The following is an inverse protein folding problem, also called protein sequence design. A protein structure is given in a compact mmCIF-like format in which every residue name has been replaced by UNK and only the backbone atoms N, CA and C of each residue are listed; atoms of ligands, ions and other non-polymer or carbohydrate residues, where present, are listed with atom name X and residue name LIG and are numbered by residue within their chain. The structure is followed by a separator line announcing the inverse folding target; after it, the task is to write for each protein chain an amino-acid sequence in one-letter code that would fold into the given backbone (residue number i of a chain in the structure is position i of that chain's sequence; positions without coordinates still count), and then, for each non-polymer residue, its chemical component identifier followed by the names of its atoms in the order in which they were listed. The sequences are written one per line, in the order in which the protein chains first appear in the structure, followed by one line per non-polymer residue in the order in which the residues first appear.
data_IF_906809424446
#
_entry.id   IF_906809424446
#
_cell.length_a   1.000
_cell.length_b   1.000
_cell.length_c   1.000
_cell.angle_alpha   90.00
_cell.angle_beta   90.00
_cell.angle_gamma   90.00
#
_symmetry.space_group_name_H-M   'P 1'
#
loop_
_entity.id
_entity.type
_entity.pdbx_description
1 polymer ?
#
# COMPACT_ATOMS: atom_id res chain seq x y z
N UNK A 1 -17.49 -27.60 -43.49
CA UNK A 1 -16.48 -27.86 -42.83
C UNK A 1 -15.41 -27.25 -43.24
N UNK A 2 -14.76 -26.10 -42.70
CA UNK A 2 -13.63 -26.27 -41.74
C UNK A 2 -13.92 -24.87 -40.48
N UNK A 3 -14.08 -24.91 -39.19
CA UNK A 3 -14.26 -23.33 -38.67
C UNK A 3 -13.57 -23.68 -37.19
N UNK A 4 -12.77 -24.97 -36.90
CA UNK A 4 -12.42 -25.14 -35.72
C UNK A 4 -10.52 -25.15 -35.21
N UNK A 5 -9.75 -24.65 -36.32
CA UNK A 5 -8.39 -23.99 -36.59
C UNK A 5 -8.00 -22.80 -35.66
N UNK A 6 -8.82 -21.72 -36.33
CA UNK A 6 -8.72 -20.41 -35.75
C UNK A 6 -8.62 -20.27 -34.28
N UNK A 7 -9.29 -20.72 -33.50
CA UNK A 7 -9.10 -20.21 -31.66
C UNK A 7 -7.70 -20.98 -30.97
N UNK A 8 -7.20 -21.95 -32.02
CA UNK A 8 -5.86 -22.74 -31.22
C UNK A 8 -4.69 -22.00 -31.50
N UNK A 9 -4.92 -21.26 -33.09
CA UNK A 9 -3.68 -20.89 -33.91
C UNK A 9 -3.76 -19.45 -32.48
N UNK A 10 -4.31 -18.61 -32.42
CA UNK A 10 -4.45 -17.29 -31.55
C UNK A 10 -4.33 -17.70 -30.38
N UNK A 11 -4.46 -18.92 -29.59
CA UNK A 11 -4.18 -18.84 -28.38
C UNK A 11 -2.36 -19.93 -28.37
N UNK A 12 -1.93 -20.31 -28.92
CA UNK A 12 -0.93 -20.19 -29.22
C UNK A 12 -0.03 -19.16 -29.86
N UNK A 13 -0.09 -18.51 -30.25
CA UNK A 13 0.33 -16.71 -30.79
C UNK A 13 0.56 -16.10 -29.58
N UNK A 14 -0.32 -15.94 -28.90
CA UNK A 14 -0.76 -14.86 -27.32
C UNK A 14 0.94 -15.68 -26.13
N UNK A 15 0.37 -17.07 -26.68
CA UNK A 15 1.38 -17.43 -25.29
C UNK A 15 2.86 -17.51 -25.72
N UNK A 16 3.55 -17.62 -27.23
CA UNK A 16 5.02 -17.22 -27.24
C UNK A 16 5.18 -15.80 -27.65
N UNK A 17 4.51 -14.88 -27.66
CA UNK A 17 4.23 -13.64 -27.79
C UNK A 17 4.49 -13.37 -26.39
N UNK A 18 4.03 -13.77 -25.34
CA UNK A 18 4.39 -13.26 -23.78
C UNK A 18 5.67 -13.78 -22.99
N UNK A 19 5.70 -15.28 -23.56
CA UNK A 19 7.02 -15.95 -23.58
C UNK A 19 8.49 -15.36 -23.94
N UNK A 20 8.61 -14.33 -25.27
CA UNK A 20 9.39 -13.97 -25.57
C UNK A 20 9.75 -12.68 -25.03
N UNK A 21 8.50 -11.59 -24.42
CA UNK A 21 8.70 -10.61 -23.73
C UNK A 21 8.62 -11.07 -22.06
N UNK A 22 8.69 -12.02 -21.56
CA UNK A 22 9.41 -12.36 -20.60
C UNK A 22 10.97 -12.66 -20.54
N UNK A 23 11.28 -13.60 -21.19
CA UNK A 23 12.97 -13.62 -21.78
C UNK A 23 13.73 -12.32 -22.01
N UNK A 24 12.86 -11.24 -22.73
CA UNK A 24 13.84 -10.28 -23.21
C UNK A 24 13.63 -9.09 -21.85
N UNK A 25 12.96 -9.55 -20.85
CA UNK A 25 12.57 -8.81 -19.73
C UNK A 25 13.57 -9.02 -18.59
N UNK A 26 13.36 -10.70 -18.41
CA UNK A 26 14.24 -10.60 -17.00
C UNK A 26 15.73 -10.61 -17.29
N UNK A 27 16.45 -10.42 -18.18
CA UNK A 27 17.78 -10.10 -17.93
C UNK A 27 18.13 -8.77 -17.25
N UNK A 28 17.10 -7.85 -17.92
CA UNK A 28 16.85 -6.51 -17.28
C UNK A 28 17.11 -6.19 -16.05
N UNK A 29 15.62 -7.23 -15.43
CA UNK A 29 15.23 -7.36 -14.03
C UNK A 29 16.68 -7.84 -13.43
N UNK A 30 16.95 -8.81 -13.38
CA UNK A 30 18.06 -9.76 -12.98
C UNK A 30 18.84 -8.69 -12.91
N UNK A 31 19.58 -7.58 -13.44
CA UNK A 31 20.88 -6.95 -13.18
C UNK A 31 20.18 -5.74 -12.60
N UNK A 32 18.83 -5.59 -12.49
CA UNK A 32 18.75 -4.59 -11.29
C UNK A 32 18.72 -5.25 -10.01
N UNK A 33 18.03 -6.39 -10.17
CA UNK A 33 17.54 -6.66 -8.74
C UNK A 33 18.75 -7.68 -7.84
N UNK A 34 19.71 -8.09 -8.66
CA UNK A 34 20.53 -8.85 -7.61
C UNK A 34 21.55 -8.04 -6.93
N UNK A 35 21.87 -7.26 -7.64
CA UNK A 35 23.11 -6.36 -6.89
C UNK A 35 22.75 -5.51 -5.70
N UNK A 36 21.07 -5.31 -6.07
CA UNK A 36 20.57 -4.70 -4.67
C UNK A 36 20.45 -5.76 -3.59
N UNK A 37 19.68 -7.24 -3.24
CA UNK A 37 20.10 -8.11 -2.57
C UNK A 37 21.52 -8.66 -1.81
N UNK A 38 22.16 -8.63 -3.03
CA UNK A 38 23.97 -8.49 -2.26
C UNK A 38 24.43 -7.53 -1.31
N UNK A 39 24.05 -6.37 -1.75
CA UNK A 39 24.34 -5.10 -1.23
C UNK A 39 23.83 -4.79 0.14
N UNK A 40 22.53 -5.42 0.26
CA UNK A 40 21.71 -5.03 1.87
C UNK A 40 21.08 -6.70 2.11
N UNK A 41 21.76 -7.95 2.02
CA UNK A 41 21.95 -9.16 2.29
C UNK A 41 20.28 -9.59 1.86
N UNK A 42 19.58 -9.10 1.50
CA UNK A 42 18.00 -9.45 1.32
C UNK A 42 17.57 -10.85 1.12
N UNK A 43 17.49 -11.84 1.66
CA UNK A 43 17.32 -13.35 1.50
C UNK A 43 16.04 -13.97 0.79
N UNK A 44 15.25 -13.07 0.27
CA UNK A 44 14.34 -13.37 -0.65
C UNK A 44 13.29 -12.12 -1.21
N UNK A 45 13.29 -12.21 -2.24
CA UNK A 45 12.37 -10.98 -3.69
C UNK A 45 11.40 -11.47 -3.82
N UNK A 46 10.02 -11.40 -3.91
CA UNK A 46 9.25 -11.05 -5.19
C UNK A 46 8.69 -9.63 -6.06
N UNK A 47 8.92 -9.67 -7.11
CA UNK A 47 8.30 -8.86 -7.68
C UNK A 47 7.11 -8.90 -9.04
N UNK A 48 6.17 -8.32 -9.08
CA UNK A 48 5.31 -8.74 -9.90
C UNK A 48 4.78 -6.77 -10.72
N UNK A 49 4.86 -7.30 -11.82
CA UNK A 49 4.52 -5.89 -12.91
C UNK A 49 3.41 -5.89 -13.67
N UNK A 50 2.30 -5.16 -13.63
CA UNK A 50 1.70 -5.30 -14.76
C UNK A 50 1.98 -4.16 -15.80
N UNK A 51 1.75 -4.61 -16.74
CA UNK A 51 2.42 -3.55 -18.05
C UNK A 51 1.74 -3.45 -19.60
N UNK A 52 0.83 -3.11 -19.83
CA UNK A 52 0.44 -3.11 -21.48
C UNK A 52 -0.79 -4.15 -21.01
N UNK A 53 -1.23 -4.61 -20.24
CA UNK A 53 -2.19 -5.85 -19.70
C UNK A 53 -1.39 -7.05 -19.84
N UNK A 54 -0.40 -7.08 -19.87
CA UNK A 54 0.93 -8.15 -19.52
C UNK A 54 1.28 -8.59 -17.97
N UNK A 55 1.54 -9.75 -17.37
CA UNK A 55 1.37 -10.10 -16.40
C UNK A 55 2.86 -10.62 -15.91
N UNK A 56 3.64 -9.76 -15.53
CA UNK A 56 5.18 -11.07 -15.34
C UNK A 56 5.70 -11.25 -13.59
N UNK A 57 6.04 -12.05 -13.27
CA UNK A 57 6.70 -12.43 -11.82
C UNK A 57 7.59 -12.98 -12.24
N UNK A 58 8.79 -12.23 -10.38
CA UNK A 58 10.29 -12.64 -10.91
C UNK A 58 10.54 -12.79 -9.12
N UNK A 59 10.64 -14.16 -9.01
CA UNK A 59 10.86 -14.97 -7.61
C UNK A 59 12.41 -15.04 -7.62
N UNK A 60 13.30 -14.30 -5.97
CA UNK A 60 14.45 -14.59 -6.49
C UNK A 60 14.61 -15.21 -4.52
N UNK A 61 15.46 -16.13 -4.25
CA UNK A 61 15.97 -16.28 -2.66
C UNK A 61 15.36 -17.44 -1.95
N UNK A 62 15.18 -17.03 -0.90
CA UNK A 62 14.57 -18.14 -0.23
C UNK A 62 13.62 -17.13 1.08
N UNK A 63 12.11 -17.76 1.08
CA UNK A 63 11.11 -16.98 2.06
C UNK A 63 12.19 -17.55 4.01
N UNK A 64 12.46 -18.36 3.81
CA UNK A 64 13.30 -18.60 5.01
C UNK A 64 15.06 -19.53 4.87
N UNK A 65 15.41 -18.89 5.98
CA UNK A 65 17.05 -18.94 5.78
C UNK A 65 16.95 -20.30 6.43
N UNK A 66 16.19 -20.81 7.54
CA UNK A 66 16.51 -22.23 8.13
C UNK A 66 16.24 -23.63 7.49
N UNK A 67 14.90 -22.90 6.99
CA UNK A 67 14.04 -24.28 5.61
C UNK A 67 14.82 -24.52 4.50
N UNK A 68 14.99 -22.90 3.70
CA UNK A 68 15.71 -22.67 2.20
C UNK A 68 14.82 -22.96 1.69
N UNK A 69 13.52 -22.77 2.17
CA UNK A 69 12.08 -22.71 1.56
C UNK A 69 12.28 -21.33 -0.04
N UNK A 70 12.17 -21.48 -1.48
CA UNK A 70 12.10 -20.75 -2.11
C UNK A 70 11.11 -19.74 -1.79
N UNK A 71 11.58 -18.49 -1.99
CA UNK A 71 10.15 -17.39 -2.57
C UNK A 71 9.67 -17.94 -3.90
N UNK A 72 8.38 -17.82 -3.59
CA UNK A 72 7.52 -18.00 -5.04
C UNK A 72 6.55 -16.80 -5.33
N UNK A 73 5.64 -17.14 -5.86
CA UNK A 73 4.55 -15.77 -6.72
C UNK A 73 3.45 -15.32 -5.15
N UNK A 74 3.40 -16.64 -4.61
CA UNK A 74 1.87 -16.76 -3.53
C UNK A 74 2.99 -16.72 -2.03
N UNK A 75 4.28 -16.56 -2.17
CA UNK A 75 4.81 -16.39 -0.49
C UNK A 75 4.09 -14.94 -0.18
N UNK A 76 3.82 -14.91 1.04
CA UNK A 76 3.28 -13.56 2.11
C UNK A 76 4.34 -13.49 2.79
N UNK A 77 4.25 -11.96 2.38
CA UNK A 77 5.16 -11.00 2.85
C UNK A 77 4.59 -9.97 3.54
N UNK A 78 5.04 -9.32 4.64
CA UNK A 78 4.52 -8.35 5.55
C UNK A 78 4.66 -7.07 4.16
N UNK A 79 3.03 -5.94 4.25
CA UNK A 79 3.46 -5.10 3.19
C UNK A 79 4.00 -4.07 4.53
N UNK A 80 3.77 -4.37 6.01
CA UNK A 80 4.09 -2.83 6.06
C UNK A 80 3.26 -1.52 5.92
N UNK A 81 3.42 -0.12 5.73
CA UNK A 81 2.88 0.81 5.57
C UNK A 81 2.31 0.90 3.64
N UNK A 82 2.14 -0.33 2.93
CA UNK A 82 1.58 -0.54 1.91
C UNK A 82 -0.18 -1.05 2.67
N UNK A 83 0.02 -1.42 3.62
CA UNK A 83 -1.36 -1.98 4.20
C UNK A 83 -2.59 -0.40 4.22
N UNK A 84 -1.73 0.52 4.10
CA UNK A 84 -2.84 1.91 4.47
C UNK A 84 -3.60 2.24 3.10
N UNK A 85 -2.80 2.20 1.84
CA UNK A 85 -3.99 1.98 0.65
C UNK A 85 -4.68 1.26 0.85
N UNK A 86 -4.83 -0.25 1.51
CA UNK A 86 -6.30 -0.75 1.63
C UNK A 86 -6.91 -0.18 2.69
N UNK A 87 -6.56 0.36 3.83
CA UNK A 87 -7.37 0.89 4.82
C UNK A 87 -7.67 2.35 4.00
N UNK A 88 -7.51 2.87 3.54
CA UNK A 88 -7.72 3.86 2.64
C UNK A 88 -8.67 4.22 1.61
N UNK A 89 -8.58 2.69 0.96
CA UNK A 89 -9.80 1.97 0.00
C UNK A 89 -11.27 1.79 1.09
N UNK A 90 -10.82 0.98 2.02
CA UNK A 90 -11.98 0.63 2.94
C UNK A 90 -12.77 1.77 3.52
N UNK A 91 -12.33 2.74 3.60
CA UNK A 91 -12.77 4.02 3.74
C UNK A 91 -13.65 4.83 2.69
N UNK A 92 -12.62 5.18 1.41
CA UNK A 92 -13.73 5.57 0.29
C UNK A 92 -14.54 4.55 -0.08
N UNK A 93 -14.49 3.08 0.16
CA UNK A 93 -15.85 1.94 0.39
C UNK A 93 -17.01 3.13 1.40
N UNK A 94 -17.06 2.75 2.47
CA UNK A 94 -17.53 3.19 3.60
C UNK A 94 -18.28 4.57 3.16
N UNK A 95 -17.55 5.33 2.10
CA UNK A 95 -17.95 6.44 1.94
C UNK A 95 -19.01 6.52 0.58
N UNK A 96 -18.26 5.39 -0.27
CA UNK A 96 -19.33 5.38 -1.81
C UNK A 96 -20.60 4.55 -1.21
N UNK A 97 -20.57 3.89 -0.61
CA UNK A 97 -21.51 3.48 0.27
C UNK A 97 -22.61 4.70 1.08
N UNK A 98 -22.23 5.22 1.48
CA UNK A 98 -22.80 6.21 1.96
C UNK A 98 -22.88 6.04 3.49
N UNK A 99 -22.26 5.06 4.29
CA UNK A 99 -21.96 5.61 5.47
C UNK A 99 -20.91 5.51 6.37
N UNK A 100 -20.15 6.64 6.09
CA UNK A 100 -19.14 7.93 6.22
C UNK A 100 -19.11 8.61 5.40
N UNK A 101 -18.68 9.71 5.52
CA UNK A 101 -18.12 11.40 5.25
C UNK A 101 -17.33 11.63 5.33
N UNK A 102 -16.21 11.89 4.49
CA UNK A 102 -14.81 12.04 4.23
C UNK A 102 -14.32 13.59 5.29
N UNK A 103 -15.77 14.77 5.27
CA UNK A 103 -15.68 15.75 5.99
C UNK A 103 -16.08 15.81 7.07
N UNK A 104 -16.70 14.52 7.64
CA UNK A 104 -17.04 14.39 9.15
C UNK A 104 -16.23 14.57 9.89
N UNK A 105 -16.33 15.02 11.23
CA UNK A 105 -15.42 14.73 12.56
C UNK A 105 -15.82 13.49 13.09
N UNK A 106 -14.65 13.10 13.74
CA UNK A 106 -14.02 12.02 13.84
C UNK A 106 -15.02 11.00 15.34
N UNK A 107 -15.07 12.19 16.09
CA UNK A 107 -16.17 11.94 17.14
C UNK A 107 -17.26 11.70 16.75
N UNK A 108 -17.63 11.98 15.91
CA UNK A 108 -19.25 11.58 14.91
C UNK A 108 -19.74 10.17 14.90
N UNK A 109 -18.35 9.19 14.78
CA UNK A 109 -18.55 7.89 14.69
C UNK A 109 -17.92 6.90 15.69
N UNK A 110 -17.14 7.95 16.65
CA UNK A 110 -17.09 6.92 17.84
C UNK A 110 -17.15 8.21 19.16
N UNK A 111 -18.72 8.14 19.68
CA UNK A 111 -18.89 9.12 20.69
C UNK A 111 -18.21 9.19 22.22
N UNK A 112 -16.99 7.67 22.62
CA UNK A 112 -16.05 7.85 23.29
C UNK A 112 -15.05 9.18 22.85
N UNK A 113 -14.95 9.84 21.59
CA UNK A 113 -14.00 11.19 21.53
C UNK A 113 -14.59 12.20 21.87
N UNK A 114 -16.21 12.31 21.77
CA UNK A 114 -16.78 13.73 22.45
C UNK A 114 -16.10 14.36 23.04
N UNK A 115 -15.98 15.26 23.12
CA UNK A 115 -15.45 16.47 24.10
C UNK A 115 -13.57 16.52 24.13
N UNK A 116 -13.29 15.90 23.28
CA UNK A 116 -12.02 16.20 22.88
C UNK A 116 -11.57 17.36 21.70
N UNK A 117 -10.00 17.44 21.04
CA UNK A 117 -9.91 17.51 19.72
C UNK A 117 -10.20 16.87 18.74
N UNK A 118 -10.75 15.79 18.50
CA UNK A 118 -11.55 14.78 17.62
C UNK A 118 -13.17 15.32 17.23
N UNK A 119 -13.09 16.59 17.84
CA UNK A 119 -14.70 17.14 17.60
C UNK A 119 -14.37 18.17 16.34
N UNK A 120 -13.35 18.63 15.78
CA UNK A 120 -12.43 19.58 15.00
C UNK A 120 -11.80 18.90 13.75
N UNK A 121 -11.57 17.71 13.98
CA UNK A 121 -10.55 16.89 12.92
C UNK A 121 -11.81 15.95 12.40
N UNK A 122 -11.20 16.15 10.90
CA UNK A 122 -11.89 15.15 9.90
C UNK A 122 -11.73 13.72 9.27
N UNK A 123 -12.19 12.93 9.05
CA UNK A 123 -11.67 12.09 8.67
C UNK A 123 -10.81 12.09 7.58
N UNK A 124 -10.99 12.93 6.59
CA UNK A 124 -10.49 13.50 5.80
C UNK A 124 -8.60 13.74 6.27
N UNK A 125 -8.58 14.85 7.98
CA UNK A 125 -7.72 14.99 8.27
C UNK A 125 -6.33 13.58 8.70
N UNK A 126 -7.42 12.63 9.05
CA UNK A 126 -6.67 11.59 9.66
C UNK A 126 -6.18 10.60 8.59
N UNK A 127 -7.00 10.48 7.47
CA UNK A 127 -6.59 9.61 6.37
C UNK A 127 -5.31 10.48 5.65
N UNK A 128 -5.39 11.66 6.08
CA UNK A 128 -4.04 12.37 4.92
C UNK A 128 -2.81 12.77 6.24
N UNK A 129 -2.65 12.27 7.41
CA UNK A 129 -1.64 12.60 8.32
C UNK A 129 -1.40 14.24 8.65
N UNK A 130 -3.06 15.11 8.36
CA UNK A 130 -2.76 16.34 8.94
C UNK A 130 -3.91 16.54 9.99
N UNK A 131 -4.44 15.78 10.95
CA UNK A 131 -4.93 15.79 11.74
C UNK A 131 -4.19 16.68 13.12
N UNK A 132 -3.08 17.30 13.38
CA UNK A 132 -2.75 18.29 14.01
C UNK A 132 -1.63 17.87 15.09
N UNK A 133 -0.60 16.35 14.27
CA UNK A 133 0.74 16.24 14.98
C UNK A 133 0.37 15.14 15.92
N UNK A 134 -0.04 14.15 15.33
CA UNK A 134 -0.12 12.50 15.81
C UNK A 134 0.70 12.34 15.34
N UNK A 135 1.71 11.33 16.52
CA UNK A 135 2.66 10.93 16.71
C UNK A 135 3.08 10.01 15.11
N UNK A 136 4.19 9.16 14.84
CA UNK A 136 4.74 8.20 14.02
C UNK A 136 3.82 6.63 14.67
N UNK A 137 4.17 6.56 16.00
CA UNK A 137 3.57 5.60 16.33
C UNK A 137 2.97 5.91 17.94
N UNK A 138 1.59 4.98 18.46
CA UNK A 138 1.32 5.30 19.98
C UNK A 138 2.90 4.87 20.95
N UNK A 139 2.61 5.84 21.77
CA UNK A 139 3.41 5.51 22.92
C UNK A 139 3.67 3.99 23.55
N UNK A 140 5.12 3.46 23.83
CA UNK A 140 4.91 2.45 24.35
C UNK A 140 3.62 1.38 25.38
N UNK A 141 3.15 2.42 26.04
CA UNK A 141 2.29 2.27 27.25
C UNK A 141 0.97 1.99 26.47
N UNK A 142 0.93 1.94 25.22
CA UNK A 142 -0.55 2.37 24.61
C UNK A 142 -0.67 0.79 23.55
N UNK A 143 -0.92 -0.57 24.49
CA UNK A 143 -0.83 -1.67 23.85
C UNK A 143 -2.26 -1.80 23.65
N UNK A 144 -3.46 -1.91 24.10
CA UNK A 144 -4.61 -1.92 24.07
C UNK A 144 -5.69 -1.26 23.58
N UNK A 145 -7.25 -1.59 23.24
CA UNK A 145 -8.05 -0.38 22.83
C UNK A 145 -8.25 0.52 23.83
N UNK A 146 -8.17 -0.02 25.28
CA UNK A 146 -8.99 0.84 26.62
C UNK A 146 -8.08 1.93 26.98
N UNK A 147 -6.83 1.39 26.53
CA UNK A 147 -5.20 2.87 26.60
C UNK A 147 -5.12 3.80 25.18
N UNK A 148 -5.98 2.73 23.99
CA UNK A 148 -5.70 3.65 22.51
C UNK A 148 -6.77 4.77 22.93
N UNK A 149 -8.14 4.25 23.46
CA UNK A 149 -9.00 5.43 23.96
C UNK A 149 -8.70 6.62 24.48
N UNK A 150 -7.77 6.13 25.81
CA UNK A 150 -7.58 7.03 26.44
C UNK A 150 -6.57 8.04 26.10
N UNK A 151 -5.51 7.49 25.03
CA UNK A 151 -4.51 8.11 24.84
C UNK A 151 -5.57 9.25 23.63
N UNK A 152 -6.10 9.22 22.97
CA UNK A 152 -6.68 9.96 22.13
C UNK A 152 -7.78 10.38 22.64
N UNK A 153 -8.55 10.16 23.76
CA UNK A 153 -8.76 11.59 24.84
C UNK A 153 -8.61 12.63 25.03
N UNK A 154 -7.21 12.18 25.51
CA UNK A 154 -6.13 13.22 26.48
C UNK A 154 -5.45 13.80 25.09
N UNK A 155 -5.16 13.58 24.11
CA UNK A 155 -4.03 14.12 22.85
C UNK A 155 -4.46 15.52 23.03
N UNK A 156 -3.85 15.92 22.35
CA UNK A 156 -3.44 17.19 22.53
C UNK A 156 -2.92 17.77 20.92
N UNK A 157 -3.45 18.60 20.14
CA UNK A 157 -3.55 18.91 18.70
C UNK A 157 -1.91 20.02 19.02
N UNK A 158 -0.74 19.67 18.26
CA UNK A 158 0.42 20.07 18.12
C UNK A 158 0.17 21.28 17.05
N UNK A 159 -0.53 21.25 15.83
CA UNK A 159 -1.01 22.21 15.31
C UNK A 159 -2.14 22.37 14.60
N UNK A 160 -2.77 23.43 14.29
CA UNK A 160 -4.28 22.59 13.52
C UNK A 160 -4.37 21.81 12.31
N UNK A 161 -6.05 21.63 12.83
CA UNK A 161 -5.85 20.52 11.76
C UNK A 161 -5.72 21.03 10.08
N UNK A 162 -5.23 20.49 8.79
CA UNK A 162 -5.04 20.43 8.05
C UNK A 162 -3.87 21.72 7.27
N UNK A 163 -3.20 21.62 8.12
CA UNK A 163 -2.13 22.78 8.17
C UNK A 163 -0.55 22.38 7.99
N UNK A 164 -0.87 21.07 8.47
CA UNK A 164 0.57 20.34 8.50
C UNK A 164 0.71 18.82 7.87
N UNK A 165 1.04 17.90 7.42
CA UNK A 165 1.31 16.74 7.30
C UNK A 165 2.18 16.41 8.30
N UNK A 166 2.24 15.59 9.47
CA UNK A 166 2.93 14.50 9.99
C UNK A 166 2.71 13.19 10.02
N UNK A 167 3.36 12.18 9.33
CA UNK A 167 3.06 11.05 8.85
C UNK A 167 2.86 9.59 10.08
N UNK A 168 1.30 9.32 9.99
CA UNK A 168 0.99 9.02 11.37
C UNK A 168 0.31 7.40 11.54
N UNK A 169 1.06 6.58 12.05
CA UNK A 169 0.14 5.39 12.10
C UNK A 169 -1.38 5.12 13.07
N UNK A 170 -1.36 6.53 14.18
CA UNK A 170 -2.57 6.73 14.87
C UNK A 170 -3.16 7.20 14.51
N UNK A 171 -3.20 8.25 13.37
CA UNK A 171 -3.86 9.05 12.46
C UNK A 171 -5.09 8.28 11.31
N UNK A 172 -3.98 7.48 10.75
CA UNK A 172 -4.83 6.50 9.51
C UNK A 172 -5.18 5.33 10.73
N UNK A 173 -4.59 4.43 11.59
CA UNK A 173 -5.40 3.38 12.09
C UNK A 173 -6.61 4.16 12.72
N UNK A 174 -6.41 5.18 13.39
CA UNK A 174 -8.24 5.93 13.53
C UNK A 174 -8.97 5.47 12.96
N UNK A 175 -8.54 6.64 11.67
CA UNK A 175 -9.32 6.56 10.16
C UNK A 175 -9.98 4.85 10.04
N UNK A 176 -8.79 4.06 9.90
CA UNK A 176 -9.23 3.24 9.23
C UNK A 176 -10.34 2.04 10.25
N UNK A 177 -10.57 2.40 11.69
CA UNK A 177 -11.11 1.51 12.50
C UNK A 177 -12.25 2.34 12.87
N UNK A 178 -12.59 4.01 12.39
CA UNK A 178 -14.15 4.18 12.33
C UNK A 178 -14.62 4.41 11.10
N UNK A 179 -13.96 3.71 9.65
CA UNK A 179 -14.33 3.61 8.76
C UNK A 179 -15.07 1.80 8.60
N UNK A 180 -14.39 0.87 9.48
CA UNK A 180 -14.51 -0.46 9.84
C UNK A 180 -16.01 -0.23 10.73
N UNK A 181 -15.79 0.54 11.85
CA UNK A 181 -17.49 1.14 12.72
C UNK A 181 -18.16 1.36 11.88
N UNK A 182 -18.48 2.38 11.12
CA UNK A 182 -19.46 2.89 10.27
C UNK A 182 -19.92 1.91 9.30
N UNK A 183 -19.45 0.76 9.10
CA UNK A 183 -20.03 -0.34 8.19
C UNK A 183 -20.48 -1.64 9.54
N UNK A 184 -20.34 -1.11 10.42
CA UNK A 184 -20.59 -1.95 11.80
C UNK A 184 -19.71 -3.42 12.02
N UNK A 185 -18.89 -3.44 11.19
CA UNK A 185 -18.14 -4.79 11.74
C UNK A 185 -16.78 -4.67 12.03
N UNK A 186 -15.93 -5.29 12.73
CA UNK A 186 -14.34 -5.27 13.09
C UNK A 186 -13.77 -4.75 12.00
N UNK A 187 -12.52 -4.12 12.26
CA UNK A 187 -11.48 -3.80 10.49
C UNK A 187 -11.38 -5.22 10.01
N UNK A 188 -10.91 -6.04 10.79
CA UNK A 188 -9.97 -7.35 10.23
C UNK A 188 -10.98 -7.75 9.69
N UNK A 189 -12.50 -8.15 10.00
CA UNK A 189 -13.59 -8.49 9.89
C UNK A 189 -14.04 -8.49 8.13
N UNK A 190 -13.74 -7.17 8.37
CA UNK A 190 -14.75 -6.28 6.79
C UNK A 190 -13.82 -6.21 5.48
N UNK A 191 -12.13 -6.30 6.56
CA UNK A 191 -11.32 -6.23 5.42
C UNK A 191 -11.33 -7.60 4.65
N UNK A 192 -11.15 -8.84 5.26
CA UNK A 192 -11.12 -10.01 5.08
C UNK A 192 -11.98 -10.55 4.33
N UNK A 193 -13.57 -10.66 5.10
CA UNK A 193 -14.54 -11.11 4.36
C UNK A 193 -15.37 -9.81 3.52
N UNK A 194 -15.48 -9.09 3.34
CA UNK A 194 -15.86 -8.36 2.23
C UNK A 194 -14.86 -7.40 1.04
N UNK A 195 -13.92 -6.28 1.68
CA UNK A 195 -12.95 -5.51 0.51
C UNK A 195 -11.84 -6.88 -0.46
N UNK A 196 -11.19 -7.62 0.88
CA UNK A 196 -10.39 -7.80 -0.47
C UNK A 196 -10.56 -9.34 -1.24
N UNK A 197 -11.76 -10.07 -1.07
CA UNK A 197 -12.85 -10.68 -1.79
C UNK A 197 -12.92 -10.03 -3.27
N UNK A 198 -13.38 -9.22 -2.92
CA UNK A 198 -14.86 -8.26 -3.61
C UNK A 198 -13.05 -7.66 -4.92
N UNK A 199 -11.93 -7.21 -4.31
CA UNK A 199 -10.80 -6.96 -5.29
C UNK A 199 -10.34 -8.03 -5.70
N UNK A 200 -10.77 -9.11 -5.65
CA UNK A 200 -10.32 -10.60 -6.36
C UNK A 200 -8.93 -10.76 -5.40
N UNK A 201 -8.30 -10.41 -4.25
CA UNK A 201 -7.50 -11.08 -3.45
C UNK A 201 -8.05 -12.13 -2.35
N UNK A 202 -7.55 -13.21 -2.71
CA UNK A 202 -7.31 -14.27 -1.97
C UNK A 202 -6.24 -14.95 -0.69
N UNK A 203 -4.70 -14.55 -1.11
CA UNK A 203 -3.59 -14.54 -0.48
C UNK A 203 -3.16 -13.78 0.18
N UNK A 204 -4.28 -12.25 0.99
CA UNK A 204 -4.25 -11.32 1.93
C UNK A 204 -5.13 -11.49 3.46
N UNK A 205 -3.96 -11.16 4.13
CA UNK A 205 -4.31 -11.27 5.46
C UNK A 205 -4.14 -10.22 6.39
N UNK A 206 -4.68 -10.24 7.07
CA UNK A 206 -4.70 -9.55 8.42
C UNK A 206 -4.38 -10.07 9.44
N UNK A 207 -5.08 -11.53 9.46
CA UNK A 207 -3.86 -12.70 10.32
C UNK A 207 -4.35 -13.78 9.36
N UNK A 208 -3.21 -14.41 9.04
CA UNK A 208 -3.01 -15.35 8.41
C UNK A 208 -3.45 -16.82 8.94
N UNK A 209 -4.06 -17.17 8.72
CA UNK A 209 -4.98 -18.47 8.95
C UNK A 209 -3.76 -19.63 9.21
N UNK A 210 -4.33 -20.77 9.78
CA UNK A 210 -3.39 -21.59 10.49
C UNK A 210 -2.76 -22.40 9.04
N UNK A 211 -3.34 -22.96 7.96
CA UNK A 211 -3.16 -23.63 6.53
C UNK A 211 -2.40 -23.06 5.47
N UNK A 212 -2.74 -21.74 5.74
CA UNK A 212 -1.76 -21.04 4.91
C UNK A 212 -0.01 -20.21 5.58
N UNK A 213 -0.05 -20.68 7.03
CA UNK A 213 1.37 -19.82 7.97
C UNK A 213 2.39 -20.67 6.89
N UNK A 214 2.54 -21.57 6.49
CA UNK A 214 3.45 -22.45 5.44
C UNK A 214 4.03 -21.64 4.20
N UNK A 215 3.39 -20.76 4.14
CA UNK A 215 3.75 -19.44 2.79
C UNK A 215 4.14 -18.33 3.63
N UNK A 216 4.09 -17.79 4.97
CA UNK A 216 4.59 -16.95 5.67
C UNK A 216 6.18 -16.66 5.67
N UNK A 217 6.53 -15.70 4.96
CA UNK A 217 8.21 -15.91 4.89
C UNK A 217 8.66 -15.27 6.25
N UNK A 218 9.75 -15.79 6.89
CA UNK A 218 10.44 -14.84 7.77
C UNK A 218 11.17 -13.61 7.31
N UNK A 219 11.16 -12.64 7.51
CA UNK A 219 11.82 -11.37 8.01
C UNK A 219 13.01 -11.34 8.56
N UNK A 220 13.66 -10.58 7.93
CA UNK A 220 15.36 -11.02 8.95
C UNK A 220 15.83 -9.57 9.20
N UNK A 221 16.40 -9.05 10.53
CA UNK A 221 17.14 -7.52 10.54
C UNK A 221 18.20 -8.00 11.80
N UNK A 222 19.68 -8.09 11.11
CA UNK A 222 21.42 -8.31 11.63
C UNK A 222 21.04 -9.65 11.86
N UNK A 223 20.51 -10.63 11.00
CA UNK A 223 20.52 -12.17 10.91
C UNK A 223 19.60 -12.93 11.99
N UNK A 224 18.59 -12.06 12.26
CA UNK A 224 17.48 -12.31 13.25
C UNK A 224 16.24 -12.38 12.74
N UNK A 225 15.28 -13.93 12.57
CA UNK A 225 14.49 -14.39 12.24
C UNK A 225 13.67 -13.43 12.74
N UNK A 226 12.28 -12.55 12.03
CA UNK A 226 11.22 -12.23 13.32
C UNK A 226 9.83 -12.20 12.02
N UNK A 227 9.04 -11.74 12.71
CA UNK A 227 7.85 -11.61 12.18
C UNK A 227 6.88 -10.09 13.05
N UNK A 228 6.30 -9.51 12.04
CA UNK A 228 5.62 -8.29 13.14
C UNK A 228 4.79 -9.06 14.04
N UNK A 229 4.56 -8.17 15.37
CA UNK A 229 4.03 -8.56 16.69
C UNK A 229 2.65 -7.54 16.28
N UNK A 230 2.04 -7.83 17.55
CA UNK A 230 0.65 -6.88 17.67
C UNK A 230 0.56 -5.96 18.27
N UNK A 231 -0.03 -5.03 18.01
CA UNK A 231 0.14 -3.56 18.21
C UNK A 231 -1.65 -2.58 18.07
N UNK A 232 -1.71 -1.70 19.03
CA UNK A 232 -2.86 -1.07 18.70
C UNK A 232 -3.00 -0.46 17.27
N UNK A 233 -4.07 -0.33 16.69
CA UNK A 233 -4.46 -0.62 15.56
C UNK A 233 -3.57 -0.57 14.39
N UNK A 234 -2.57 -1.94 14.68
CA UNK A 234 -1.76 -2.26 14.16
C UNK A 234 -2.45 -3.07 12.32
N UNK A 235 -3.58 -3.65 12.49
CA UNK A 235 -4.40 -4.16 11.14
C UNK A 235 -4.20 -2.88 10.47
N UNK A 236 -4.66 -2.22 10.48
CA UNK A 236 -5.18 -0.31 9.61
C UNK A 236 -3.66 0.04 9.82
N UNK A 237 -2.89 -0.25 9.81
CA UNK A 237 -1.44 1.24 9.90
C UNK A 237 -0.55 0.31 8.96
N UNK A 238 -0.56 -1.02 9.41
CA UNK A 238 0.75 -2.02 8.80
C UNK A 238 0.61 -2.94 8.62
N UNK A 239 -0.77 -3.97 9.03
CA UNK A 239 -0.61 -5.13 9.46
C UNK A 239 -0.82 -6.22 8.34
N UNK A 240 -1.17 -5.66 7.37
CA UNK A 240 -2.09 -6.80 6.49
C UNK A 240 -0.13 -7.64 5.77
N UNK A 241 -0.60 -8.89 5.50
CA UNK A 241 0.45 -9.54 4.47
C UNK A 241 -0.40 -10.54 3.42
N UNK A 242 0.56 -9.91 2.08
CA UNK A 242 -0.08 -10.66 0.63
C UNK A 242 0.82 -11.07 -0.10
N UNK A 243 0.69 -12.04 -0.96
CA UNK A 243 1.32 -12.38 -2.01
C UNK A 243 2.11 -11.52 -3.34
N UNK A 244 2.81 -11.78 -3.85
CA UNK A 244 2.97 -10.90 -5.07
C UNK A 244 1.94 -11.12 -6.22
N UNK A 245 1.15 -12.28 -6.15
CA UNK A 245 -0.20 -12.38 -7.23
C UNK A 245 -0.97 -11.74 -6.60
N UNK A 246 -1.52 -11.43 -5.69
CA UNK A 246 -2.70 -10.81 -4.89
C UNK A 246 -2.63 -9.49 -5.37
N UNK A 247 -1.12 -8.51 -4.75
CA UNK A 247 -0.44 -7.42 -5.22
C UNK A 247 -0.37 -7.09 -6.56
N UNK A 248 -0.53 -7.83 -7.18
CA UNK A 248 -0.74 -7.61 -9.23
C UNK A 248 -1.80 -7.57 -9.21
N UNK A 249 -2.69 -8.14 -8.60
CA UNK A 249 -4.23 -8.04 -8.63
C UNK A 249 -4.64 -6.63 -7.89
N UNK A 250 -4.39 -6.33 -6.95
CA UNK A 250 -4.55 -5.00 -6.70
C UNK A 250 -3.67 -3.79 -7.65
N UNK A 251 -2.53 -3.83 -8.11
CA UNK A 251 -2.38 -2.74 -9.08
C UNK A 251 -3.26 -3.35 -10.30
N UNK A 252 -3.58 -4.18 -10.52
CA UNK A 252 -4.73 -4.25 -11.56
C UNK A 252 -6.07 -3.79 -11.67
N UNK A 253 -6.02 -3.72 -10.37
CA UNK A 253 -7.87 -2.87 -9.87
C UNK A 253 -7.20 -1.20 -9.85
N UNK A 254 -6.19 -0.61 -9.42
CA UNK A 254 -5.63 0.68 -9.24
C UNK A 254 -5.42 1.09 -10.86
N UNK A 255 -5.19 0.13 -11.66
CA UNK A 255 -4.91 0.60 -12.92
C UNK A 255 -6.15 0.96 -13.58
N UNK A 256 -7.14 -0.01 -13.74
CA UNK A 256 -8.58 0.15 -14.32
C UNK A 256 -9.59 -0.27 -13.06
N UNK A 257 -9.84 0.69 -12.41
CA UNK A 257 -10.69 0.88 -11.66
C UNK A 257 -12.08 0.96 -12.54
N UNK A 258 -12.92 1.17 -13.50
CA UNK A 258 -13.36 1.28 -14.44
C UNK A 258 -14.46 -0.52 -14.81
N UNK A 259 -13.22 -1.40 -14.28
CA UNK A 259 -13.45 -2.83 -14.26
C UNK A 259 -14.18 -2.99 -13.34
N UNK A 260 -14.15 -2.80 -12.08
CA UNK A 260 -14.74 -2.66 -10.75
C UNK A 260 -16.15 -2.22 -11.21
N UNK A 261 -17.40 -3.75 -10.21
CA UNK A 261 -18.92 -2.69 -10.01
C UNK A 261 -18.93 -1.47 -8.94
N UNK A 262 -19.67 -0.38 -8.90
CA UNK A 262 -20.05 0.26 -8.04
C UNK A 262 -20.60 -0.36 -6.91
N UNK A 263 -20.28 -0.15 -5.59
CA UNK A 263 -19.34 1.15 -5.27
C UNK A 263 -18.01 1.00 -5.19
N UNK A 264 -17.43 -0.17 -5.46
CA UNK A 264 -15.97 -0.03 -5.71
C UNK A 264 -15.22 0.68 -6.36
N UNK A 265 -15.48 0.71 -7.64
CA UNK A 265 -14.57 1.67 -8.91
C UNK A 265 -14.87 3.08 -8.35
N UNK A 266 -15.72 3.66 -7.77
CA UNK A 266 -15.89 4.60 -6.86
C UNK A 266 -14.53 4.95 -5.90
N UNK A 267 -15.27 3.87 -4.98
CA UNK A 267 -13.47 3.81 -3.64
C UNK A 267 -12.10 3.86 -3.81
N UNK A 268 -12.08 3.13 -4.97
CA UNK A 268 -10.47 2.83 -5.69
C UNK A 268 -10.06 4.37 -5.98
N UNK A 269 -11.24 4.48 -7.42
CA UNK A 269 -11.07 6.33 -7.74
C UNK A 269 -10.83 7.31 -7.00
N UNK A 270 -11.64 7.23 -5.67
CA UNK A 270 -11.06 8.56 -5.17
C UNK A 270 -10.19 8.26 -4.24
N UNK A 271 -9.02 7.15 -3.94
CA UNK A 271 -8.04 6.87 -3.19
C UNK A 271 -7.09 7.51 -4.17
N UNK A 272 -7.38 7.84 -5.52
CA UNK A 272 -6.47 8.91 -6.19
C UNK A 272 -6.48 10.06 -6.00
N UNK A 273 -7.57 10.76 -5.87
CA UNK A 273 -7.59 12.21 -5.78
C UNK A 273 -6.47 12.58 -5.04
N UNK A 274 -6.00 13.77 -5.21
CA UNK A 274 -5.32 14.62 -4.45
C UNK A 274 -5.96 15.57 -3.71
N UNK A 275 -5.64 15.79 -2.41
CA UNK A 275 -6.31 16.56 -1.09
C UNK A 275 -5.30 17.86 -1.05
N UNK A 276 -4.32 17.29 -0.83
CA UNK A 276 -2.79 18.26 -0.28
C UNK A 276 -1.61 18.14 -1.24
N UNK A 277 -1.40 19.43 -1.79
CA UNK A 277 0.01 19.60 -1.79
C UNK A 277 1.20 19.80 -0.76
N UNK A 278 2.10 18.76 -0.46
CA UNK A 278 3.41 18.63 0.64
C UNK A 278 4.53 18.98 -0.63
N UNK A 279 5.20 19.84 -0.46
CA UNK A 279 6.40 20.20 -1.30
C UNK A 279 5.26 19.91 -3.09
N UNK A 280 6.57 18.60 -3.42
CA UNK A 280 6.40 18.65 -4.91
C UNK A 280 5.67 17.41 -5.06
N UNK A 281 5.16 16.57 -3.40
CA UNK A 281 4.36 15.36 -2.93
C UNK A 281 2.97 15.97 -3.32
N UNK A 282 1.44 15.52 -3.90
CA UNK A 282 0.14 15.33 -3.91
C UNK A 282 -0.45 14.43 -2.65
N UNK A 283 -0.66 14.34 -1.58
CA UNK A 283 -1.13 13.67 -0.82
C UNK A 283 -2.79 13.36 -1.10
N UNK A 284 -2.74 11.67 -1.46
CA UNK A 284 -4.22 11.05 -1.89
C UNK A 284 -4.39 10.56 -0.57
N UNK A 285 -5.49 9.84 -1.01
CA UNK A 285 -5.63 8.86 0.41
C UNK A 285 -5.36 7.63 0.12
N UNK A 286 -3.97 7.54 1.58
CA UNK A 286 -2.77 6.17 0.95
C UNK A 286 -1.76 6.80 0.61
N UNK A 287 -2.28 6.95 -0.75
CA UNK A 287 -1.19 7.04 -2.31
C UNK A 287 -0.50 8.32 -1.76
N UNK A 288 0.94 8.07 -2.50
CA UNK A 288 1.78 9.79 -2.34
C UNK A 288 2.03 9.56 -4.34
N UNK A 289 1.54 11.05 -4.61
CA UNK A 289 0.97 11.43 -6.01
C UNK A 289 2.23 12.28 -6.30
N UNK A 290 2.59 11.72 -7.29
CA UNK A 290 3.39 12.83 -8.42
C UNK A 290 3.25 13.09 -9.54
N UNK A 291 3.45 14.34 -10.25
CA UNK A 291 3.43 14.36 -11.89
C UNK A 291 4.51 13.55 -12.42
N UNK A 292 4.54 13.00 -13.84
CA UNK A 292 5.40 12.02 -14.39
C UNK A 292 5.63 12.32 -15.97
N UNK A 293 6.73 12.68 -16.53
CA UNK A 293 8.47 12.34 -15.82
C UNK A 293 8.93 12.94 -14.41
N UNK A 294 8.79 12.06 -13.56
CA UNK A 294 9.98 12.57 -12.54
C UNK A 294 11.05 12.37 -11.98
N UNK A 295 12.41 12.76 -11.69
CA UNK A 295 13.64 12.78 -11.21
C UNK A 295 14.09 11.59 -10.66
N UNK A 296 14.58 10.91 -10.18
CA UNK A 296 15.18 9.82 -9.31
C UNK A 296 15.26 10.40 -7.74
N UNK A 297 15.90 11.70 -7.75
CA UNK A 297 16.16 12.49 -6.69
C UNK A 297 14.96 12.90 -5.98
N UNK A 298 13.88 13.76 -6.91
CA UNK A 298 12.87 13.96 -6.49
C UNK A 298 12.17 13.06 -5.70
N UNK A 299 11.61 11.85 -6.77
CA UNK A 299 10.78 10.68 -5.78
C UNK A 299 11.76 10.50 -4.43
N UNK A 300 12.63 10.07 -4.69
CA UNK A 300 13.31 9.76 -2.98
C UNK A 300 13.35 10.92 -2.42
N UNK A 301 13.00 12.03 -2.68
CA UNK A 301 12.99 13.15 -1.60
C UNK A 301 11.91 12.95 -0.80
N UNK A 302 10.37 12.64 -2.06
CA UNK A 302 9.10 12.50 -1.22
C UNK A 302 9.01 11.03 -0.28
N UNK A 303 10.18 10.36 -0.57
CA UNK A 303 10.22 8.78 0.37
C UNK A 303 11.44 9.03 1.18
N UNK A 304 11.70 9.69 1.59
CA UNK A 304 12.91 10.11 2.49
C UNK A 304 11.96 9.74 4.36
N UNK A 305 13.63 9.26 4.45
CA UNK A 305 13.10 9.79 6.53
C UNK A 305 12.71 10.62 7.22
N UNK A 306 13.15 11.73 6.30
CA UNK A 306 12.62 13.39 6.46
C UNK A 306 10.97 13.79 5.99
N UNK A 307 10.27 13.05 5.18
CA UNK A 307 9.29 13.22 4.84
C UNK A 307 8.15 12.17 5.54
N UNK A 308 8.86 11.14 6.12
CA UNK A 308 8.39 10.05 7.44
C UNK A 308 8.29 10.54 8.67
N UNK A 309 9.18 11.44 9.11
CA UNK A 309 9.77 11.88 10.79
C UNK A 309 9.45 13.12 10.92
N UNK A 310 8.86 14.22 10.08
CA UNK A 310 8.92 15.69 10.32
C UNK A 310 8.03 16.31 9.89
N UNK A 311 7.58 17.10 10.42
CA UNK A 311 6.22 17.90 10.19
C UNK A 311 6.64 18.75 9.04
N UNK A 312 5.99 18.67 7.75
CA UNK A 312 5.59 19.49 6.45
C UNK A 312 4.39 20.46 6.20
N UNK A 313 4.63 21.29 5.99
CA UNK A 313 3.33 22.23 5.81
C UNK A 313 2.66 21.86 4.73
N UNK A 314 1.38 21.77 4.91
CA UNK A 314 0.35 21.45 3.76
C UNK A 314 0.00 22.47 2.99
N UNK A 315 -0.79 22.40 1.73
CA UNK A 315 -2.02 23.50 1.09
C UNK A 315 -2.82 22.80 1.04
N UNK A 316 -4.12 22.62 1.52
CA UNK A 316 -5.30 21.81 0.79
C UNK A 316 -5.81 22.51 -0.30
N UNK A 317 -6.30 21.68 -1.04
CA UNK A 317 -7.03 22.11 -2.42
C UNK A 317 -8.57 22.44 -1.59
N UNK A 318 -9.01 23.39 -2.34
CA UNK A 318 -10.17 23.72 -2.14
C UNK A 318 -11.34 22.24 -2.76
N UNK A 319 -10.75 21.79 -3.54
CA UNK A 319 -12.12 20.58 -4.19
C UNK A 319 -10.84 19.80 -4.46
N UNK A 320 -11.04 18.47 -4.11
CA UNK A 320 -9.74 17.40 -4.47
C UNK A 320 -9.86 16.83 -5.65
N UNK A 321 -9.00 17.12 -5.93
CA UNK A 321 -8.03 17.14 -7.62
C UNK A 321 -8.22 15.64 -8.23
N UNK A 322 -8.66 15.20 -9.47
CA UNK A 322 -8.74 14.22 -10.07
C UNK A 322 -7.41 13.65 -10.57
N UNK A 323 -7.34 12.55 -10.32
CA UNK A 323 -6.33 11.77 -10.97
C UNK A 323 -5.78 11.83 -12.35
N UNK A 324 -5.70 12.92 -12.95
CA UNK A 324 -5.79 12.95 -14.49
C UNK A 324 -4.26 13.45 -14.98
N UNK A 325 -4.04 13.09 -16.43
CA UNK A 325 -2.73 13.29 -16.82
C UNK A 325 -1.70 12.17 -16.72
N UNK A 326 -0.48 12.47 -16.72
CA UNK A 326 0.55 11.39 -17.08
C UNK A 326 1.15 11.63 -15.03
N UNK A 327 0.57 10.98 -14.16
CA UNK A 327 0.94 10.84 -13.19
C UNK A 327 1.48 9.63 -12.73
N UNK A 328 2.52 9.84 -11.43
CA UNK A 328 2.77 8.36 -10.58
C UNK A 328 2.24 8.51 -9.31
N UNK A 329 2.00 7.46 -9.22
CA UNK A 329 1.23 7.12 -7.48
C UNK A 329 2.38 6.11 -7.22
N UNK A 330 2.40 6.09 -5.91
CA UNK A 330 3.63 5.08 -4.98
C UNK A 330 3.04 5.27 -3.40
N UNK A 331 3.66 4.22 -3.06
CA UNK A 331 3.59 3.93 -1.40
C UNK A 331 4.53 3.03 -1.24
N UNK A 332 5.87 3.53 -0.12
CA UNK A 332 6.76 2.40 0.59
C UNK A 332 5.63 1.90 1.83
N UNK A 333 6.23 0.31 1.94
CA UNK A 333 5.95 -0.15 3.81
C UNK A 333 7.07 -0.59 4.05
N UNK A 334 7.33 -1.14 5.45
CA UNK A 334 8.45 -1.11 6.14
C UNK A 334 7.94 -1.67 7.06
N UNK A 335 8.09 -3.15 7.86
CA UNK A 335 8.19 -3.68 8.96
C UNK A 335 10.03 -3.65 9.57
N UNK A 336 9.63 -4.44 10.98
CA UNK A 336 11.19 -4.56 10.82
C UNK A 336 12.11 -5.74 10.41
N UNK A 337 11.00 -6.20 10.06
CA UNK A 337 11.77 -7.60 9.03
C UNK A 337 11.53 -7.46 7.67
N UNK A 338 10.80 -6.41 7.17
CA UNK A 338 10.26 -6.95 5.71
C UNK A 338 10.39 -5.27 5.14
N UNK A 339 10.62 -5.08 3.68
CA UNK A 339 10.15 -3.89 2.69
C UNK A 339 9.90 -3.88 1.46
N UNK A 340 8.53 -3.10 1.17
CA UNK A 340 8.16 -3.08 0.12
C UNK A 340 7.58 -2.02 -0.56
N UNK A 341 7.69 -1.89 -1.68
CA UNK A 341 7.17 -0.89 -2.60
C UNK A 341 6.45 -1.01 -3.86
N UNK A 342 5.24 -0.47 -4.09
CA UNK A 342 4.66 0.10 -4.95
C UNK A 342 4.22 1.29 -5.78
N UNK A 343 4.42 1.36 -7.09
CA UNK A 343 4.53 2.21 -8.30
C UNK A 343 3.78 1.71 -9.05
N UNK A 344 2.51 2.87 -9.62
CA UNK A 344 1.33 2.75 -10.37
C UNK A 344 2.11 3.74 -11.45
N UNK A 345 1.82 3.78 -13.22
CA UNK A 345 1.49 4.65 -13.97
C UNK A 345 0.57 4.75 -14.77
N UNK A 346 -0.57 5.16 -14.21
CA UNK A 346 -1.89 4.83 -14.49
C UNK A 346 -2.06 5.13 -16.23
N UNK A 347 -1.68 6.01 -16.52
CA UNK A 347 -1.65 6.51 -18.11
C UNK A 347 -0.46 6.06 -18.91
N UNK A 348 0.31 4.87 -18.64
CA UNK A 348 1.16 3.83 -19.07
C UNK A 348 0.80 2.49 -19.26
N UNK A 349 -0.51 2.22 -18.18
CA UNK A 349 -1.16 0.67 -17.80
C UNK A 349 -0.21 0.30 -17.40
N UNK A 350 0.62 0.70 -16.15
CA UNK A 350 1.75 0.16 -16.04
C UNK A 350 1.62 0.09 -14.21
N UNK A 351 1.89 -0.59 -13.28
CA UNK A 351 2.60 -0.87 -11.93
C UNK A 351 3.36 -1.91 -11.86
N UNK A 352 3.69 -2.27 -10.58
CA UNK A 352 4.92 -3.10 -9.93
C UNK A 352 4.35 -3.16 -8.61
N UNK A 353 4.91 -3.98 -7.93
CA UNK A 353 5.69 -4.37 -6.47
C UNK A 353 6.43 -5.18 -6.58
N UNK A 354 7.63 -4.67 -5.44
CA UNK A 354 8.36 -5.12 -4.98
C UNK A 354 8.68 -5.55 -2.97
N UNK A 355 8.18 -7.02 -2.87
CA UNK A 355 8.34 -7.35 -2.33
C UNK A 355 9.53 -8.24 -1.30
N UNK A 356 9.90 -7.74 -0.34
CA UNK A 356 11.19 -8.23 0.36
C UNK A 356 11.29 -8.52 1.75
N UNK A 357 11.81 -9.75 1.90
CA UNK A 357 12.01 -9.98 3.53
C UNK A 357 13.34 -9.69 4.27
N UNK A 358 13.48 -8.49 4.00
CA UNK A 358 14.49 -6.99 4.82
C UNK A 358 14.04 -6.34 4.57
N UNK A 359 14.01 -5.28 5.41
CA UNK A 359 13.86 -4.04 5.35
C UNK A 359 15.29 -3.49 5.06
N UNK A 360 15.50 -2.84 4.22
CA UNK A 360 16.67 -1.94 3.50
C UNK A 360 16.11 -0.42 2.73
N UNK A 361 16.89 0.86 2.71
CA UNK A 361 16.87 1.78 2.39
C UNK A 361 15.57 2.36 0.98
N UNK A 362 14.01 2.72 1.48
CA UNK A 362 13.53 3.50 0.64
C UNK A 362 14.06 3.73 -0.67
N UNK A 363 15.02 4.91 -0.32
CA UNK A 363 15.76 5.37 -1.59
C UNK A 363 16.23 4.31 -2.52
N UNK A 364 16.85 3.09 -2.30
CA UNK A 364 16.67 1.84 -3.07
C UNK A 364 16.01 0.89 -3.64
N UNK A 365 14.70 1.28 -3.08
CA UNK A 365 13.55 0.66 -3.63
C UNK A 365 12.75 1.66 -4.89
N UNK A 366 12.61 2.67 -4.53
CA UNK A 366 12.51 3.79 -5.07
C UNK A 366 13.54 3.47 -6.64
N UNK A 367 14.95 3.84 -6.70
CA UNK A 367 15.54 3.59 -7.38
C UNK A 367 15.72 2.10 -8.49
N UNK A 368 15.06 1.13 -7.50
CA UNK A 368 15.25 -0.25 -8.51
C UNK A 368 13.81 -0.26 -8.85
N UNK A 369 12.69 0.26 -8.40
CA UNK A 369 11.65 0.54 -9.12
C UNK A 369 11.57 1.10 -10.33
N UNK A 370 12.18 2.28 -10.78
CA UNK A 370 12.43 3.09 -11.71
C UNK A 370 13.40 2.27 -12.71
N UNK A 371 14.82 1.91 -12.19
CA UNK A 371 15.24 0.99 -13.25
C UNK A 371 14.42 0.01 -13.66
N UNK A 372 12.94 -0.74 -12.95
CA UNK A 372 12.94 -1.35 -13.68
C UNK A 372 11.66 -1.28 -14.67
N UNK A 373 11.26 -0.08 -14.67
CA UNK A 373 9.98 0.76 -15.37
C UNK A 373 10.81 1.24 -16.97
N UNK A 374 12.50 1.79 -16.38
CA UNK A 374 13.05 1.95 -17.92
C UNK A 374 13.27 0.79 -18.73
N UNK A 375 13.47 -0.19 -18.04
CA UNK A 375 13.47 -1.51 -18.50
C UNK A 375 12.08 -2.37 -19.10
N UNK A 376 11.08 -1.56 -18.80
CA UNK A 376 9.86 -1.70 -19.86
C UNK A 376 9.37 -0.69 -20.90
N UNK A 377 10.51 0.39 -20.90
CA UNK A 377 10.01 1.32 -21.94
C UNK A 377 11.21 1.65 -23.01
N UNK A 378 11.22 0.20 -24.16
CA UNK A 378 12.00 0.57 -25.27
C UNK A 378 12.72 1.75 -26.05
#
# INVERSE_FOLDING_TARGET
MPSSLRPLLAALGLCLASQNALAELRPAVDAAVKPVMQAYAIPGMAIAISHKGQQHFFDYGVASRESGQAVDRHTLFELGSISKLFTATLGAYAEARGTLNLSDNASQYLPALQGSEFDHISLLDLATYSAGGLPLQFPDAVGDELQMLDYYRNWQAVYPAGTRRQYSNPSIGLFGHLAAASLAEPFQQVMEQDLLPRLGMQESYVQIPAGQMQHYAWGYRDDKAMRVGPGALDAEAYGLKSSATDMLRFIEVNLHPDRLPSPLHQAVSATHRGYYQVGEMTQALGWERYAYPISLERLQAGNSADMALQPHPVERFAVAKPAEGDLLLNKTGSTNGFGAYILLLPARDTGLVILANRNYPNAERVRLALRIIEALSP
#
